data_IF_269935972844
#
_entry.id   IF_269935972844
#
_cell.length_a   1.000
_cell.length_b   1.000
_cell.length_c   1.000
_cell.angle_alpha   90.00
_cell.angle_beta   90.00
_cell.angle_gamma   90.00
#
_symmetry.space_group_name_H-M   'P 1'
#
loop_
_entity.id
_entity.type
_entity.pdbx_description
1 polymer ?
#
# COMPACT_ATOMS: atom_id res chain seq x y z
N UNK A 1 1.10 11.80 -16.10
CA UNK A 1 2.67 12.71 -15.88
C UNK A 1 2.73 12.43 -14.65
N UNK A 2 3.93 12.80 -13.96
CA UNK A 2 4.43 12.65 -12.18
C UNK A 2 3.93 14.29 -11.84
N UNK A 3 3.00 14.18 -10.83
CA UNK A 3 2.94 15.51 -10.19
C UNK A 3 3.75 15.51 -9.08
N UNK A 4 4.80 16.66 -9.48
CA UNK A 4 5.93 17.05 -7.91
C UNK A 4 5.25 18.13 -7.33
N UNK A 5 5.52 17.82 -6.41
CA UNK A 5 5.00 19.26 -5.30
C UNK A 5 5.70 20.12 -5.45
N UNK A 6 4.76 21.49 -5.77
CA UNK A 6 5.53 23.10 -5.80
C UNK A 6 5.27 24.06 -4.01
N UNK A 7 6.61 23.46 -3.78
CA UNK A 7 6.82 23.93 -2.30
C UNK A 7 8.60 25.11 -2.13
N UNK A 8 8.17 25.71 -1.45
CA UNK A 8 8.89 27.08 -1.39
C UNK A 8 10.74 26.27 -0.74
N UNK A 9 11.93 26.17 -1.63
CA UNK A 9 13.05 25.96 -1.11
C UNK A 9 13.29 24.39 -1.72
N UNK A 10 12.60 23.75 -2.45
CA UNK A 10 12.85 22.23 -2.99
C UNK A 10 13.66 22.73 -4.06
N UNK A 11 13.52 23.29 -4.51
CA UNK A 11 15.27 23.71 -5.24
C UNK A 11 16.35 23.90 -4.99
N UNK A 12 16.41 24.43 -3.56
CA UNK A 12 17.74 24.24 -2.83
C UNK A 12 18.36 22.76 -2.42
N UNK A 13 17.14 21.70 -2.27
CA UNK A 13 17.72 20.55 -1.81
C UNK A 13 18.75 20.09 -2.64
N UNK A 14 19.83 19.77 -1.88
CA UNK A 14 21.44 19.61 -2.97
C UNK A 14 21.36 17.96 -2.87
N UNK A 15 20.02 17.11 -2.38
CA UNK A 15 20.64 15.89 -2.45
C UNK A 15 19.33 15.44 -3.78
N UNK A 16 19.45 13.92 -3.91
CA UNK A 16 18.90 13.29 -5.36
C UNK A 16 17.29 13.55 -4.73
N UNK A 17 16.74 13.93 -5.54
CA UNK A 17 15.15 13.84 -5.55
C UNK A 17 14.70 13.42 -7.06
N UNK A 18 13.53 12.59 -6.89
CA UNK A 18 12.96 11.66 -8.21
C UNK A 18 11.22 11.43 -7.96
N UNK A 19 10.50 11.65 -8.70
CA UNK A 19 9.38 10.96 -8.29
C UNK A 19 9.28 9.64 -8.80
N UNK A 20 8.30 8.39 -7.91
CA UNK A 20 8.52 6.98 -7.86
C UNK A 20 7.68 6.57 -9.23
N UNK A 21 6.85 7.09 -10.35
CA UNK A 21 6.62 7.14 -11.71
C UNK A 21 8.12 7.19 -12.19
N UNK A 22 8.86 7.44 -12.12
CA UNK A 22 10.25 7.98 -12.42
C UNK A 22 11.60 7.57 -11.72
N UNK A 23 11.41 6.45 -11.27
CA UNK A 23 12.32 5.82 -10.77
C UNK A 23 13.96 5.85 -11.37
N UNK A 24 14.98 5.95 -10.27
CA UNK A 24 16.14 6.11 -10.80
C UNK A 24 16.98 5.03 -9.79
N UNK A 25 16.96 3.87 -10.75
CA UNK A 25 17.49 2.47 -9.98
C UNK A 25 19.23 3.18 -9.27
N UNK A 26 20.46 4.12 -10.03
CA UNK A 26 21.43 4.29 -9.73
C UNK A 26 21.36 4.65 -8.29
N UNK A 27 20.62 5.17 -7.59
CA UNK A 27 20.90 5.71 -6.15
C UNK A 27 20.49 4.98 -5.14
N UNK A 28 21.52 4.28 -4.49
CA UNK A 28 21.46 3.06 -3.59
C UNK A 28 21.38 3.75 -2.30
N UNK A 29 19.76 3.62 -1.74
CA UNK A 29 19.51 3.56 -0.39
C UNK A 29 20.24 3.17 0.77
N UNK A 30 20.67 2.23 0.49
CA UNK A 30 22.10 1.83 1.44
C UNK A 30 22.22 3.09 2.54
N UNK A 31 21.97 3.00 4.47
CA UNK A 31 22.46 4.13 5.12
C UNK A 31 22.14 5.83 4.97
N UNK A 32 21.44 5.60 3.86
CA UNK A 32 20.76 7.21 3.55
C UNK A 32 19.71 7.22 4.45
N UNK A 33 19.72 8.83 5.08
CA UNK A 33 18.60 9.53 5.43
C UNK A 33 17.15 9.44 4.04
N UNK A 34 16.30 9.10 3.95
CA UNK A 34 15.35 9.09 3.14
C UNK A 34 14.17 9.88 3.60
N UNK A 35 13.48 10.67 2.97
CA UNK A 35 12.57 11.01 2.77
C UNK A 35 11.29 10.66 1.77
N UNK A 36 10.03 10.26 1.76
CA UNK A 36 9.04 9.92 1.29
C UNK A 36 8.09 10.95 1.00
N UNK A 37 7.87 11.30 0.16
CA UNK A 37 6.53 12.35 0.88
C UNK A 37 5.12 11.46 -0.20
N UNK A 38 4.36 11.71 0.88
CA UNK A 38 2.79 10.92 0.07
C UNK A 38 2.47 9.15 1.02
N UNK A 39 1.81 9.09 1.24
CA UNK A 39 1.23 8.08 1.83
C UNK A 39 0.43 7.25 1.10
N UNK A 40 0.03 7.05 -0.42
CA UNK A 40 -0.84 6.48 -1.48
C UNK A 40 -0.16 5.26 -1.65
N UNK A 41 -0.71 4.14 -2.71
CA UNK A 41 -0.66 2.85 -2.70
C UNK A 41 0.86 2.89 -3.03
N UNK A 42 1.62 3.61 -3.76
CA UNK A 42 3.27 3.77 -4.23
C UNK A 42 4.10 3.89 -3.16
N UNK A 43 3.79 4.23 -1.97
CA UNK A 43 4.19 4.90 -0.79
C UNK A 43 4.26 3.56 -0.14
N UNK A 44 3.53 2.63 0.15
CA UNK A 44 2.98 1.59 0.84
C UNK A 44 3.73 0.17 -0.07
N UNK A 45 3.71 0.24 -1.02
CA UNK A 45 5.01 -0.42 -1.02
C UNK A 45 6.58 -0.62 -1.28
N UNK A 46 7.02 1.12 -1.73
CA UNK A 46 8.44 1.55 -1.55
C UNK A 46 8.65 1.42 -0.10
N UNK A 47 8.42 2.26 1.10
CA UNK A 47 8.44 2.03 2.40
C UNK A 47 8.81 0.85 3.36
N UNK A 48 8.15 -0.17 2.70
CA UNK A 48 8.85 -1.25 3.89
C UNK A 48 9.56 -1.63 2.90
N UNK A 49 9.95 -1.71 1.73
CA UNK A 49 11.30 -2.13 0.98
C UNK A 49 12.52 -1.45 1.04
N UNK A 50 12.57 -0.47 1.53
CA UNK A 50 13.72 0.62 1.97
C UNK A 50 13.96 0.36 3.42
N UNK A 51 12.90 0.52 4.26
CA UNK A 51 12.84 0.51 5.05
C UNK A 51 14.02 0.38 6.36
N UNK A 52 14.35 -1.45 5.71
CA UNK A 52 15.41 -2.20 6.03
C UNK A 52 16.87 -2.08 5.86
N UNK A 53 17.13 -0.96 4.66
CA UNK A 53 18.31 -0.52 4.23
C UNK A 53 19.09 0.92 4.42
N UNK A 54 17.53 1.61 4.71
CA UNK A 54 18.02 2.93 5.12
C UNK A 54 18.31 3.29 6.40
N UNK A 55 18.98 3.83 6.26
CA UNK A 55 19.55 4.74 7.89
C UNK A 55 18.63 5.38 9.01
N UNK A 56 17.55 6.18 8.04
CA UNK A 56 16.28 6.79 8.96
C UNK A 56 15.33 7.25 7.58
N UNK A 57 14.34 6.54 7.82
CA UNK A 57 13.04 6.73 6.92
C UNK A 57 12.27 7.83 7.45
N UNK A 58 11.85 8.95 6.83
CA UNK A 58 11.13 9.92 7.55
C UNK A 58 9.97 9.73 6.54
N UNK A 59 8.87 9.37 7.23
CA UNK A 59 7.10 9.57 5.81
C UNK A 59 6.51 10.73 6.11
N UNK A 60 6.54 11.73 4.94
CA UNK A 60 5.59 13.17 5.13
C UNK A 60 3.91 11.87 4.30
N UNK A 61 3.58 12.75 5.68
CA UNK A 61 1.78 12.39 5.54
C UNK A 61 1.02 13.41 5.24
N UNK A 62 0.10 13.32 4.36
CA UNK A 62 -1.45 14.92 4.71
C UNK A 62 -1.94 14.06 5.14
N UNK A 63 -2.69 13.28 3.98
CA UNK A 63 -4.25 12.17 4.45
C UNK A 63 -3.47 11.41 5.03
N UNK A 64 -4.43 10.07 5.77
CA UNK A 64 -3.54 9.22 6.68
C UNK A 64 -4.93 8.39 5.48
N UNK A 65 -4.12 7.11 5.18
CA UNK A 65 -5.40 6.06 4.22
C UNK A 65 -5.86 4.82 5.59
N UNK A 66 -6.73 4.19 5.11
CA UNK A 66 -7.58 2.81 5.64
C UNK A 66 -6.37 1.45 5.00
N UNK A 67 -6.02 1.17 6.27
CA UNK A 67 -5.07 -0.09 5.65
C UNK A 67 -5.91 -1.50 5.93
N UNK A 68 -6.01 -1.97 5.22
CA UNK A 68 -6.95 -3.67 5.01
C UNK A 68 -5.33 -4.54 5.16
N UNK A 69 -5.93 -5.37 6.05
CA UNK A 69 -4.70 -6.59 6.01
C UNK A 69 -4.55 -7.27 4.65
N UNK A 70 -3.81 -7.53 3.75
CA UNK A 70 -4.05 -8.18 2.90
C UNK A 70 -3.40 -9.44 2.48
N UNK A 71 -3.11 -10.20 3.61
CA UNK A 71 -3.46 -11.63 3.59
C UNK A 71 -2.35 -11.84 2.67
N UNK A 72 -1.19 -11.54 2.40
CA UNK A 72 -0.19 -11.83 1.23
C UNK A 72 0.16 -13.19 1.84
N UNK A 73 0.40 -14.59 0.94
CA UNK A 73 1.02 -15.69 1.53
C UNK A 73 1.49 -16.15 0.14
N UNK A 74 2.07 -16.74 0.18
CA UNK A 74 2.80 -17.99 -1.18
C UNK A 74 1.58 -18.65 -1.65
N UNK A 75 1.58 -19.48 -2.52
CA UNK A 75 0.42 -20.50 -3.30
C UNK A 75 1.38 -21.75 -2.52
N UNK A 76 0.42 -22.72 -1.89
CA UNK A 76 1.45 -24.03 -1.61
C UNK A 76 1.42 -24.57 -3.26
N UNK A 77 2.00 -25.86 -3.31
CA UNK A 77 1.80 -26.83 -4.57
C UNK A 77 0.96 -27.20 -5.08
N UNK A 78 -0.20 -27.60 -4.10
CA UNK A 78 -1.43 -28.08 -4.50
C UNK A 78 -1.94 -26.88 -5.04
N UNK A 79 -2.23 -25.68 -4.53
CA UNK A 79 -2.65 -24.66 -5.09
C UNK A 79 -2.54 -24.62 -6.85
N UNK A 80 -1.02 -24.16 -6.57
CA UNK A 80 -0.24 -24.10 -7.66
C UNK A 80 -0.59 -25.06 -8.79
N UNK A 81 -0.67 -26.05 -8.75
CA UNK A 81 -1.26 -27.50 -9.28
C UNK A 81 -2.81 -27.65 -9.58
N UNK A 82 -3.56 -27.05 -9.24
CA UNK A 82 -4.67 -26.61 -9.10
C UNK A 82 -5.23 -25.44 -9.92
N UNK A 83 -4.65 -24.59 -9.68
CA UNK A 83 -4.52 -23.11 -10.39
C UNK A 83 -4.06 -22.92 -11.87
N UNK A 84 -3.32 -23.96 -12.42
CA UNK A 84 -2.57 -24.44 -13.69
C UNK A 84 -4.26 -25.20 -14.51
N UNK A 85 -4.64 -25.85 -13.82
CA UNK A 85 -5.58 -26.37 -14.56
C UNK A 85 -6.72 -25.16 -14.97
N UNK A 86 -7.12 -25.97 -16.59
CA UNK A 86 -8.28 -24.77 -17.04
C UNK A 86 -9.32 -24.71 -16.55
N UNK A 87 -9.94 -25.31 -15.58
CA UNK A 87 -11.26 -25.60 -15.25
C UNK A 87 -11.51 -24.46 -13.69
N UNK A 88 -10.65 -24.98 -12.79
CA UNK A 88 -10.39 -24.10 -11.78
C UNK A 88 -9.37 -23.00 -11.90
N UNK A 89 -8.26 -22.60 -12.62
CA UNK A 89 -7.95 -21.53 -12.44
C UNK A 89 -8.96 -20.35 -13.78
N UNK A 90 -9.73 -21.11 -14.50
CA UNK A 90 -10.84 -19.71 -15.13
C UNK A 90 -12.07 -19.94 -13.98
N UNK A 91 -12.44 -20.67 -13.58
CA UNK A 91 -13.18 -20.09 -12.28
C UNK A 91 -12.80 -18.89 -10.93
N UNK A 92 -11.30 -19.27 -10.80
CA UNK A 92 -10.66 -18.40 -9.83
C UNK A 92 -10.57 -17.07 -10.63
N UNK A 93 -9.93 -16.97 -12.10
CA UNK A 93 -10.20 -15.56 -12.45
C UNK A 93 -11.69 -15.03 -12.22
N UNK A 94 -12.61 -15.80 -13.04
CA UNK A 94 -13.96 -15.20 -13.27
C UNK A 94 -14.48 -14.94 -11.62
N UNK A 95 -14.31 -15.48 -10.12
CA UNK A 95 -14.76 -14.94 -9.37
C UNK A 95 -13.85 -13.70 -8.82
N UNK A 96 -12.52 -13.54 -9.14
CA UNK A 96 -11.63 -12.40 -8.84
C UNK A 96 -12.67 -11.24 -9.68
N UNK A 97 -12.64 -11.54 -10.80
CA UNK A 97 -13.48 -10.47 -12.23
C UNK A 97 -14.59 -10.16 -11.32
N UNK A 98 -15.32 -10.78 -11.02
CA UNK A 98 -16.67 -10.64 -10.32
C UNK A 98 -16.83 -9.35 -9.34
N UNK A 99 -15.64 -9.89 -8.23
CA UNK A 99 -15.60 -9.06 -7.05
C UNK A 99 -14.83 -7.71 -7.32
N UNK A 100 -14.35 -7.36 -8.76
CA UNK A 100 -13.40 -6.21 -8.60
C UNK A 100 -14.51 -5.41 -9.83
N UNK A 101 -15.51 -5.77 -10.49
CA UNK A 101 -16.76 -5.36 -11.15
C UNK A 101 -17.97 -4.91 -9.95
N UNK A 102 -17.91 -5.60 -9.07
CA UNK A 102 -19.02 -5.75 -7.96
C UNK A 102 -18.23 -3.96 -7.31
N UNK A 103 -17.14 -4.17 -6.68
CA UNK A 103 -16.85 -2.75 -6.38
C UNK A 103 -16.85 -1.43 -7.12
N UNK A 104 -16.47 -2.13 -8.33
CA UNK A 104 -16.45 -0.95 -9.23
C UNK A 104 -18.14 0.24 -9.67
N UNK A 105 -18.83 -0.86 -9.95
CA UNK A 105 -20.34 -0.81 -10.45
C UNK A 105 -21.49 0.41 -9.41
N UNK A 106 -20.58 -0.43 -8.12
CA UNK A 106 -21.71 0.62 -7.32
C UNK A 106 -20.94 1.05 -5.81
N UNK A 107 -19.69 1.30 -6.24
CA UNK A 107 -18.72 1.62 -5.08
C UNK A 107 -19.18 1.56 -3.73
N UNK A 108 -19.66 0.78 -3.10
CA UNK A 108 -20.51 0.33 -2.03
C UNK A 108 -19.12 0.17 -0.70
N UNK A 109 -18.20 0.10 -1.65
CA UNK A 109 -17.01 -0.59 -0.68
C UNK A 109 -16.36 0.62 0.69
N UNK A 110 -16.49 1.92 -0.28
CA UNK A 110 -16.02 3.31 0.29
C UNK A 110 -16.96 4.14 0.68
N UNK A 111 -18.61 3.80 0.68
CA UNK A 111 -19.67 5.17 0.43
C UNK A 111 -19.60 5.10 2.23
N UNK A 112 -19.54 6.35 3.14
CA UNK A 112 -19.77 6.38 4.32
C UNK A 112 -21.11 6.15 4.46
N UNK A 113 -21.45 5.42 5.85
CA UNK A 113 -22.42 5.11 6.39
C UNK A 113 -23.33 3.89 5.76
N UNK A 114 -22.54 2.99 4.81
CA UNK A 114 -23.72 1.48 4.49
C UNK A 114 -22.61 0.67 5.34
N UNK A 115 -23.52 -0.68 5.58
CA UNK A 115 -23.37 -1.40 6.28
C UNK A 115 -21.70 -2.06 6.08
N UNK A 116 -21.48 -2.27 4.52
CA UNK A 116 -20.75 -2.70 4.26
C UNK A 116 -18.77 -1.78 4.41
N UNK A 117 -18.94 -0.53 4.08
CA UNK A 117 -18.21 0.58 4.82
C UNK A 117 -17.91 0.33 6.53
N UNK A 118 -18.40 0.14 7.27
CA UNK A 118 -18.69 0.28 8.73
C UNK A 118 -17.57 -1.26 9.44
N UNK A 119 -18.40 -2.44 8.38
CA UNK A 119 -17.19 -3.57 8.61
C UNK A 119 -15.69 -3.56 8.09
N UNK A 120 -15.28 -2.92 7.42
CA UNK A 120 -14.05 -2.74 6.69
C UNK A 120 -13.47 -2.10 7.26
N UNK A 121 -14.32 -0.54 7.87
CA UNK A 121 -13.23 -0.11 8.77
C UNK A 121 -13.19 -0.29 10.09
N UNK A 122 -14.14 -1.21 10.88
CA UNK A 122 -13.89 -2.43 11.83
C UNK A 122 -12.42 -3.16 11.47
N UNK A 123 -12.67 -3.52 10.61
CA UNK A 123 -11.77 -4.69 9.95
C UNK A 123 -10.24 -3.71 10.00
N UNK A 124 -9.69 -2.56 9.43
CA UNK A 124 -9.09 -2.06 9.61
C UNK A 124 -8.69 -1.11 10.93
N UNK A 125 -9.28 -0.75 11.96
CA UNK A 125 -9.05 -0.61 13.30
C UNK A 125 -8.61 -1.82 13.99
N UNK A 126 -9.37 -3.21 13.94
CA UNK A 126 -8.93 -4.33 14.48
C UNK A 126 -7.06 -4.81 14.23
N UNK A 127 -7.10 -4.57 12.75
CA UNK A 127 -5.48 -4.57 12.23
C UNK A 127 -4.65 -3.50 12.79
N UNK A 128 -4.67 -2.29 12.83
CA UNK A 128 -4.50 -1.31 13.57
C UNK A 128 -3.86 -1.72 15.28
N UNK A 129 -5.10 -1.96 15.83
CA UNK A 129 -4.88 -2.55 17.17
C UNK A 129 -4.36 -3.79 17.33
N UNK A 130 -4.01 -4.76 16.44
CA UNK A 130 -3.16 -5.90 16.03
C UNK A 130 -1.67 -5.99 16.04
N UNK A 131 -1.31 -4.51 15.20
CA UNK A 131 -0.20 -4.28 14.45
C UNK A 131 0.65 -3.76 15.20
N UNK A 132 0.04 -2.56 16.37
CA UNK A 132 0.72 -1.80 17.30
C UNK A 132 -0.13 -2.10 18.39
N UNK A 133 -0.13 -3.66 18.90
CA UNK A 133 -0.22 -3.93 20.13
C UNK A 133 0.50 -3.26 21.37
N UNK A 134 1.89 -3.11 20.79
CA UNK A 134 3.13 -2.87 21.59
C UNK A 134 3.51 -1.59 21.57
N UNK A 135 2.41 -0.82 20.92
CA UNK A 135 3.04 0.88 20.58
C UNK A 135 1.53 1.02 20.48
N UNK A 136 1.10 1.69 21.78
CA UNK A 136 -0.44 2.00 21.39
C UNK A 136 -0.44 3.27 21.37
N UNK A 137 0.98 4.15 21.10
CA UNK A 137 0.75 5.53 21.10
C UNK A 137 1.16 5.98 19.59
N UNK A 138 1.13 4.79 18.81
CA UNK A 138 0.95 4.94 17.07
C UNK A 138 -0.24 4.83 16.43
N UNK A 139 -1.35 3.97 17.39
CA UNK A 139 -2.63 3.73 17.18
C UNK A 139 -3.46 5.69 16.34
N UNK A 140 -3.28 6.33 16.71
CA UNK A 140 -4.00 7.54 16.36
C UNK A 140 -3.79 8.48 15.64
#
# INVERSE_FOLDING_TARGET
>A
MPQYPDWPGLENFEGPAFHTARWEHEHDLTDKVVAVVGTGSSATQIVPAIQPIAKRLYVFQREPGWVLPKGERDFNDQERVLLARPWPGRRERWRQRWLLEKSLWRGHLWRPGTTINREREAMCRRYIGRVFKDRPDLRE
#
